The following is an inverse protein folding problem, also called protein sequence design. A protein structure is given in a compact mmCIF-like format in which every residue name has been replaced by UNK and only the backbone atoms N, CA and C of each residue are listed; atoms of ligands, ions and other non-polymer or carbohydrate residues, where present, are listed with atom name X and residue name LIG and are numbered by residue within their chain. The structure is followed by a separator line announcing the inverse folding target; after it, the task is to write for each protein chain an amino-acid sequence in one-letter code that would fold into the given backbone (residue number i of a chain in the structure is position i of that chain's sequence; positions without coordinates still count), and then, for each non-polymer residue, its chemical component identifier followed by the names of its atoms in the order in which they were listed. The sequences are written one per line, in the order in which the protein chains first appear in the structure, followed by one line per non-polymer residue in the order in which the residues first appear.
data_IF_262486206017
#
_entry.id   IF_262486206017
#
_cell.length_a   1.000
_cell.length_b   1.000
_cell.length_c   1.000
_cell.angle_alpha   90.00
_cell.angle_beta   90.00
_cell.angle_gamma   90.00
#
_symmetry.space_group_name_H-M   'P 1'
#
loop_
_entity.id
_entity.type
_entity.pdbx_description
1 polymer ?
#
# COMPACT_ATOMS: atom_id res chain seq x y z
N UNK A 1 -15.72 7.35 -7.98
CA UNK A 1 -15.52 6.59 -8.94
C UNK A 1 -14.51 5.54 -9.01
N UNK A 2 -15.05 4.00 -9.35
CA UNK A 2 -13.92 3.01 -9.31
C UNK A 2 -14.41 1.87 -8.46
N UNK A 3 -13.13 0.89 -8.38
CA UNK A 3 -13.78 -0.33 -7.53
C UNK A 3 -13.05 -0.21 -6.26
N UNK A 4 -13.61 -1.54 -5.45
CA UNK A 4 -13.31 -0.88 -4.38
C UNK A 4 -11.62 -0.44 -3.44
N UNK A 5 -11.21 -0.68 -3.94
CA UNK A 5 -9.70 -0.16 -3.70
C UNK A 5 -9.09 0.48 -4.71
N UNK A 6 -9.79 1.08 -5.62
CA UNK A 6 -9.00 1.83 -7.00
C UNK A 6 -10.36 2.78 -7.43
N UNK A 7 -10.24 3.70 -6.31
CA UNK A 7 -11.30 4.73 -6.97
C UNK A 7 -10.46 5.99 -7.51
N UNK A 8 -11.48 7.16 -8.18
CA UNK A 8 -10.57 8.53 -8.63
C UNK A 8 -11.96 9.52 -8.03
N UNK A 9 -11.56 10.11 -8.40
CA UNK A 9 -12.35 11.85 -8.08
C UNK A 9 -12.28 12.37 -9.15
N UNK A 10 -13.89 12.34 -10.14
CA UNK A 10 -13.79 13.43 -11.07
C UNK A 10 -14.50 14.36 -10.93
N UNK A 11 -14.23 15.65 -11.74
CA UNK A 11 -14.71 16.19 -11.98
C UNK A 11 -15.60 16.13 -13.16
N UNK A 12 -16.79 16.48 -13.06
CA UNK A 12 -17.87 16.24 -14.58
C UNK A 12 -18.48 18.07 -14.93
N UNK A 13 -18.20 18.63 -15.88
CA UNK A 13 -18.96 19.57 -16.19
C UNK A 13 -19.51 19.75 -17.46
N UNK A 14 -20.75 20.71 -17.39
CA UNK A 14 -21.56 19.76 -18.88
C UNK A 14 -21.42 21.37 -19.84
N UNK A 15 -20.70 21.12 -20.98
CA UNK A 15 -20.81 21.89 -21.71
C UNK A 15 -21.41 21.18 -23.03
N UNK A 16 -21.89 21.85 -23.91
CA UNK A 16 -22.85 21.77 -25.65
C UNK A 16 -23.82 20.72 -24.94
N UNK A 17 -24.12 20.17 -24.40
CA UNK A 17 -25.41 19.53 -23.41
C UNK A 17 -24.98 18.29 -23.41
N UNK A 18 -23.34 17.98 -23.53
CA UNK A 18 -22.32 16.86 -22.45
C UNK A 18 -21.89 16.65 -21.56
N UNK A 19 -21.80 15.59 -21.26
CA UNK A 19 -20.75 15.74 -19.46
C UNK A 19 -19.46 15.30 -20.03
N UNK A 20 -18.13 16.26 -19.82
CA UNK A 20 -16.50 16.33 -19.70
C UNK A 20 -16.27 15.68 -18.90
N UNK A 21 -15.78 14.69 -18.27
CA UNK A 21 -14.92 14.21 -17.27
C UNK A 21 -13.82 14.65 -17.22
N UNK A 22 -13.38 15.07 -16.09
CA UNK A 22 -11.74 15.41 -15.68
C UNK A 22 -11.56 14.41 -14.87
N UNK A 23 -10.53 13.52 -14.62
CA UNK A 23 -10.14 12.90 -13.68
C UNK A 23 -9.18 13.96 -12.71
N UNK A 24 -9.49 14.07 -11.38
CA UNK A 24 -9.08 14.86 -10.55
C UNK A 24 -7.50 14.39 -9.72
N UNK A 25 -7.77 13.31 -8.90
CA UNK A 25 -6.94 12.54 -8.01
C UNK A 25 -7.58 11.32 -6.95
N UNK A 26 -6.65 10.35 -7.19
CA UNK A 26 -6.92 9.12 -7.13
C UNK A 26 -7.42 9.38 -5.45
N UNK A 27 -8.40 8.72 -4.76
CA UNK A 27 -9.38 8.77 -3.60
C UNK A 27 -9.53 7.41 -3.12
N UNK A 28 -9.57 7.24 -1.97
CA UNK A 28 -10.10 5.84 -1.18
C UNK A 28 -11.20 6.07 -0.42
N UNK A 29 -12.01 5.86 -0.48
CA UNK A 29 -13.28 6.80 0.28
C UNK A 29 -13.61 5.06 1.11
N UNK A 30 -14.63 5.22 2.34
CA UNK A 30 -14.99 4.09 3.26
C UNK A 30 -15.78 3.74 2.35
N UNK A 31 -15.79 2.18 2.17
CA UNK A 31 -16.26 0.96 1.18
C UNK A 31 -17.68 1.52 2.19
N UNK A 32 -18.85 1.72 0.89
CA UNK A 32 -20.70 1.66 1.13
C UNK A 32 -20.70 0.74 1.83
N UNK A 33 -21.92 0.57 2.45
CA UNK A 33 -22.57 -0.70 2.91
C UNK A 33 -23.64 -1.00 2.19
N UNK A 34 -24.60 -2.02 1.89
CA UNK A 34 -25.77 -2.19 1.47
C UNK A 34 -25.65 -2.87 0.08
N UNK A 35 -27.32 -2.91 -0.94
CA UNK A 35 -26.97 -3.80 -1.80
C UNK A 35 -26.16 -3.67 -2.89
N UNK A 36 -26.12 -1.95 -3.42
CA UNK A 36 -25.30 -1.33 -4.38
C UNK A 36 -23.91 -2.10 -4.31
N UNK A 37 -23.00 -2.25 -3.22
CA UNK A 37 -21.79 -2.61 -3.01
C UNK A 37 -21.54 -4.09 -3.28
N UNK A 38 -23.13 -4.96 -2.77
CA UNK A 38 -22.89 -6.22 -3.43
C UNK A 38 -23.31 -6.69 -4.60
N UNK A 39 -23.75 -5.67 -5.48
CA UNK A 39 -23.47 -6.10 -6.67
C UNK A 39 -22.45 -4.89 -7.63
N UNK A 40 -21.74 -5.34 -6.99
CA UNK A 40 -20.13 -4.35 -7.62
C UNK A 40 -19.53 -5.76 -8.47
N UNK A 41 -19.55 -5.83 -9.63
CA UNK A 41 -19.27 -6.91 -11.11
C UNK A 41 -18.01 -7.43 -10.41
N UNK A 42 -16.73 -6.47 -10.13
CA UNK A 42 -15.34 -7.03 -9.82
C UNK A 42 -14.99 -7.00 -8.50
N UNK A 43 -14.99 -7.89 -7.84
CA UNK A 43 -14.35 -7.96 -6.36
C UNK A 43 -13.07 -8.24 -6.12
N UNK A 44 -11.92 -7.62 -5.38
CA UNK A 44 -10.56 -8.32 -5.13
C UNK A 44 -10.54 -9.94 -4.97
N UNK A 45 -10.55 -10.21 -5.25
CA UNK A 45 -9.81 -11.98 -4.46
C UNK A 45 -9.77 -11.81 -2.66
N UNK A 46 -10.05 -12.20 -2.14
CA UNK A 46 -9.70 -12.20 -0.68
C UNK A 46 -9.00 -13.55 -0.29
N UNK A 47 -8.74 -14.31 -1.20
CA UNK A 47 -7.82 -15.63 -1.32
C UNK A 47 -6.38 -15.67 -1.57
N UNK A 48 -6.50 -14.53 -2.50
CA UNK A 48 -5.36 -13.61 -3.41
C UNK A 48 -4.49 -12.14 -3.19
N UNK A 49 -4.35 -12.06 -1.34
CA UNK A 49 -4.39 -11.24 -1.74
C UNK A 49 -2.69 -10.08 -2.16
N UNK A 50 -3.14 -8.92 -2.83
CA UNK A 50 -1.86 -8.48 -3.91
C UNK A 50 -1.88 -6.82 -3.18
N UNK A 51 -1.01 -6.41 -3.81
CA UNK A 51 -0.11 -4.80 -3.45
C UNK A 51 -0.69 -4.56 -5.13
N UNK A 52 -1.37 -3.74 -5.41
CA UNK A 52 -1.71 -3.17 -6.54
C UNK A 52 -0.30 -1.95 -6.90
N UNK A 53 0.31 -2.06 -8.48
CA UNK A 53 1.44 -1.32 -8.45
C UNK A 53 2.57 -1.37 -7.59
N UNK A 54 2.57 -2.35 -6.73
CA UNK A 54 3.99 -2.14 -5.44
C UNK A 54 5.36 -2.45 -6.50
N UNK A 55 5.33 -2.27 -7.50
CA UNK A 55 6.47 -1.98 -8.13
C UNK A 55 6.87 -0.97 -9.23
N UNK A 56 5.71 0.39 -9.16
CA UNK A 56 5.54 1.15 -9.13
C UNK A 56 5.69 1.82 -10.71
N UNK A 57 5.43 0.44 -11.92
CA UNK A 57 5.64 0.60 -13.10
C UNK A 57 4.05 1.16 -14.08
N UNK A 58 2.83 1.22 -13.00
CA UNK A 58 1.89 1.42 -13.95
C UNK A 58 1.65 2.99 -14.41
N UNK A 59 1.60 3.00 -15.32
CA UNK A 59 1.10 4.96 -16.11
C UNK A 59 0.14 5.23 -15.01
N UNK A 60 0.88 6.46 -14.34
CA UNK A 60 -0.01 7.45 -13.44
C UNK A 60 -1.00 7.85 -14.22
N UNK A 61 -1.51 8.53 -13.45
CA UNK A 61 -3.00 8.58 -13.73
C UNK A 61 -3.19 10.21 -14.03
N UNK A 62 -1.58 10.94 -13.72
CA UNK A 62 -1.84 12.36 -14.24
C UNK A 62 -0.25 12.09 -13.37
N UNK A 63 0.50 13.31 -13.55
CA UNK A 63 2.13 13.52 -13.34
C UNK A 63 2.40 13.59 -12.32
N UNK A 64 1.30 13.69 -11.11
CA UNK A 64 0.65 14.24 -9.76
C UNK A 64 0.99 12.63 -8.51
N UNK A 65 0.47 11.67 -9.40
CA UNK A 65 0.00 10.96 -8.52
C UNK A 65 0.16 9.21 -8.63
N UNK A 66 0.79 8.41 -7.86
CA UNK A 66 0.84 6.92 -8.18
C UNK A 66 -0.19 5.95 -8.49
N UNK A 67 -0.26 5.61 -9.45
CA UNK A 67 -0.99 4.93 -9.23
C UNK A 67 -1.66 3.77 -8.23
N UNK A 68 -2.69 3.93 -7.98
CA UNK A 68 -2.67 2.66 -7.12
C UNK A 68 -2.80 2.60 -5.12
N UNK A 69 -2.31 3.90 -5.60
CA UNK A 69 -1.15 4.31 -3.94
C UNK A 69 -2.29 5.43 -3.74
N UNK A 70 -2.42 5.83 -2.49
CA UNK A 70 -3.48 6.96 -1.90
C UNK A 70 -2.63 7.63 -0.85
N UNK A 71 -3.30 8.93 -0.38
CA UNK A 71 -2.88 9.72 0.84
C UNK A 71 -1.19 10.41 0.68
N UNK A 72 -1.12 10.33 -0.64
CA UNK A 72 0.75 10.72 -0.86
C UNK A 72 1.33 11.92 0.01
N UNK A 73 1.49 11.41 0.79
CA UNK A 73 2.65 12.29 2.02
C UNK A 73 4.18 12.71 1.42
N UNK A 74 5.07 13.47 1.14
CA UNK A 74 6.44 13.45 1.20
C UNK A 74 6.75 12.38 -0.08
N UNK A 75 5.94 12.24 -1.07
CA UNK A 75 5.79 10.89 -1.43
C UNK A 75 6.55 11.18 -2.98
N UNK A 76 7.88 10.85 -4.16
CA UNK A 76 8.02 10.82 -5.28
C UNK A 76 8.17 10.13 -5.96
N UNK A 77 7.51 10.00 -7.14
CA UNK A 77 7.96 8.67 -8.03
C UNK A 77 9.30 8.89 -8.83
N UNK A 78 10.16 8.35 -8.74
CA UNK A 78 11.69 8.47 -9.57
C UNK A 78 11.73 7.22 -10.40
N UNK A 79 11.87 7.98 -11.95
CA UNK A 79 12.46 7.07 -12.78
C UNK A 79 13.98 6.91 -12.78
N UNK A 80 14.67 5.78 -12.85
CA UNK A 80 15.85 5.32 -12.57
C UNK A 80 16.40 4.30 -13.50
N UNK A 81 16.93 3.96 -14.73
CA UNK A 81 17.46 3.09 -15.01
C UNK A 81 17.86 1.32 -14.20
N UNK A 82 18.69 2.11 -13.18
CA UNK A 82 19.18 0.78 -12.30
C UNK A 82 18.02 0.96 -11.06
N UNK A 83 16.57 1.21 -11.03
CA UNK A 83 15.33 0.51 -10.08
C UNK A 83 15.80 -0.67 -10.22
N UNK A 84 15.20 -1.26 -8.99
CA UNK A 84 15.31 -2.46 -8.24
C UNK A 84 14.67 -3.89 -9.11
N UNK A 85 13.52 -2.89 -9.71
CA UNK A 85 12.28 -3.98 -10.71
C UNK A 85 12.18 -3.10 -11.52
N UNK A 86 12.31 -3.11 -13.08
CA UNK A 86 11.40 -2.36 -13.91
C UNK A 86 12.23 -1.28 -13.78
N UNK A 87 11.91 0.34 -13.60
CA UNK A 87 12.51 1.79 -13.85
C UNK A 87 11.87 2.54 -12.73
N UNK A 88 11.15 2.49 -12.37
CA UNK A 88 10.23 3.66 -10.88
C UNK A 88 10.69 2.40 -9.86
N UNK A 89 10.58 3.93 -8.80
CA UNK A 89 10.65 3.58 -7.42
C UNK A 89 10.18 4.25 -6.40
N UNK A 90 9.03 4.29 -5.76
CA UNK A 90 9.00 5.55 -4.65
C UNK A 90 9.98 6.14 -3.67
N UNK A 91 10.19 7.30 -3.60
CA UNK A 91 11.34 8.17 -2.90
C UNK A 91 10.45 8.56 -1.87
N UNK A 92 10.67 8.66 -0.30
CA UNK A 92 9.97 9.57 0.44
C UNK A 92 12.01 10.59 0.99
N UNK A 93 11.09 11.92 1.17
CA UNK A 93 12.39 12.78 1.80
C UNK A 93 11.35 13.64 2.71
N UNK A 94 11.53 13.51 4.01
CA UNK A 94 11.65 14.19 4.99
C UNK A 94 12.40 14.82 6.00
N UNK A 95 12.77 16.09 5.79
CA UNK A 95 13.96 16.95 6.80
C UNK A 95 12.91 17.30 8.08
N UNK A 96 11.42 17.09 8.54
CA UNK A 96 11.33 17.27 9.34
C UNK A 96 10.51 16.63 10.26
N UNK A 97 11.02 15.79 11.53
CA UNK A 97 10.98 14.95 12.56
C UNK A 97 9.81 15.08 12.90
N UNK A 98 8.60 13.92 13.37
CA UNK A 98 7.36 13.69 13.40
C UNK A 98 5.98 14.18 11.90
N UNK A 99 7.15 14.91 11.51
CA UNK A 99 6.06 14.57 9.78
C UNK A 99 5.69 13.87 9.10
N UNK A 100 4.72 13.72 8.57
CA UNK A 100 3.87 12.14 8.56
C UNK A 100 4.15 12.10 6.45
N UNK A 101 5.16 10.95 6.37
CA UNK A 101 5.81 10.63 5.09
C UNK A 101 5.10 9.68 4.63
N UNK A 102 4.09 9.03 4.00
CA UNK A 102 3.72 7.75 3.35
C UNK A 102 2.63 7.53 2.07
N UNK A 103 2.90 6.22 1.74
CA UNK A 103 1.49 6.20 1.24
C UNK A 103 0.88 5.05 1.93
N UNK A 104 -0.60 5.14 1.39
CA UNK A 104 -0.99 3.34 1.38
C UNK A 104 -2.20 3.18 0.83
N UNK A 105 -2.65 2.00 0.42
CA UNK A 105 -3.38 1.11 -0.38
C UNK A 105 -4.72 0.33 0.61
N UNK A 106 -5.91 0.20 0.13
CA UNK A 106 -6.50 -0.93 0.91
C UNK A 106 -6.49 -2.44 -0.40
N UNK A 107 -6.59 -3.37 0.58
CA UNK A 107 -6.54 -5.19 0.20
C UNK A 107 -7.16 -5.78 0.45
N UNK A 108 -7.85 -6.30 -0.24
CA UNK A 108 -9.13 -7.92 0.53
C UNK A 108 -8.20 -8.93 0.74
N UNK A 109 -8.73 -9.39 2.14
CA UNK A 109 -8.17 -10.30 2.85
C UNK A 109 -9.05 -11.27 3.23
N UNK A 110 -9.07 -12.73 3.29
CA UNK A 110 -9.75 -13.59 3.96
C UNK A 110 -9.23 -14.17 5.38
N UNK A 111 -8.81 -14.17 6.68
CA UNK A 111 -8.19 -14.80 7.33
C UNK A 111 -8.98 -16.48 7.63
N UNK A 112 -9.55 -16.74 6.80
CA UNK A 112 -10.55 -17.97 6.79
C UNK A 112 -9.59 -18.84 6.06
N UNK A 113 -9.33 -18.35 4.98
CA UNK A 113 -8.51 -18.91 3.46
C UNK A 113 -6.88 -18.72 3.65
N UNK A 114 -6.77 -17.11 4.09
CA UNK A 114 -5.35 -16.89 4.12
C UNK A 114 -4.60 -17.29 5.38
N UNK A 115 -4.01 -18.10 5.61
CA UNK A 115 -3.79 -18.54 6.84
C UNK A 115 -2.33 -17.22 7.75
N UNK A 116 -1.30 -17.35 6.69
CA UNK A 116 -0.28 -17.26 6.81
C UNK A 116 0.13 -16.03 5.54
N UNK A 117 0.67 -14.77 5.49
CA UNK A 117 0.51 -13.85 4.54
C UNK A 117 2.26 -13.52 4.21
N UNK A 118 2.76 -13.53 3.42
CA UNK A 118 4.44 -12.83 3.19
C UNK A 118 3.98 -11.35 2.58
N UNK A 119 4.95 -10.60 3.28
CA UNK A 119 5.08 -9.62 2.77
C UNK A 119 6.73 -8.90 2.83
N UNK A 120 6.83 -8.88 1.11
CA UNK A 120 8.20 -8.82 1.01
C UNK A 120 8.38 -7.01 0.08
N UNK A 121 9.49 -6.27 0.26
CA UNK A 121 9.74 -5.30 -0.47
C UNK A 121 11.57 -5.00 -0.75
N UNK A 122 11.98 -4.10 -1.79
CA UNK A 122 12.86 -3.65 -1.97
C UNK A 122 13.17 -2.41 -1.65
N UNK A 123 13.97 -2.30 -0.65
CA UNK A 123 14.21 -0.31 0.38
C UNK A 123 15.66 -0.12 0.33
N UNK A 124 15.65 1.37 0.15
CA UNK A 124 17.17 1.58 0.24
C UNK A 124 16.90 3.06 1.15
N UNK A 125 17.87 3.23 1.73
CA UNK A 125 17.33 4.57 2.73
C UNK A 125 18.86 5.26 3.59
N UNK A 126 18.64 6.51 3.64
CA UNK A 126 19.52 7.56 3.82
C UNK A 126 19.69 8.23 4.93
N UNK A 127 20.63 8.52 5.93
CA UNK A 127 20.49 9.22 6.84
C UNK A 127 19.27 9.12 7.78
N UNK A 128 18.28 8.42 7.85
CA UNK A 128 17.39 8.01 8.74
C UNK A 128 17.87 8.39 10.17
N UNK A 129 16.91 8.87 10.22
CA UNK A 129 16.54 9.78 11.91
C UNK A 129 15.33 8.97 12.40
N UNK A 130 15.24 8.57 13.40
CA UNK A 130 13.94 8.35 14.11
C UNK A 130 12.76 9.48 14.96
N UNK A 131 11.85 9.56 14.38
CA UNK A 131 11.24 10.73 15.13
C UNK A 131 10.79 10.76 16.46
N UNK A 132 9.86 11.44 16.76
CA UNK A 132 9.52 11.80 18.00
C UNK A 132 9.00 10.25 18.79
N UNK A 133 8.09 10.04 18.05
CA UNK A 133 7.49 8.17 18.58
C UNK A 133 8.68 7.03 18.16
N UNK A 134 8.10 6.14 19.06
CA UNK A 134 9.36 4.75 18.80
C UNK A 134 8.77 3.93 17.54
N UNK A 135 7.82 4.54 17.00
CA UNK A 135 7.13 3.50 15.28
C UNK A 135 7.19 4.32 14.26
N UNK A 136 8.34 6.05 14.44
CA UNK A 136 8.06 6.61 13.54
C UNK A 136 9.68 6.18 13.09
N UNK A 137 8.97 5.10 12.28
CA UNK A 137 10.84 4.55 11.35
C UNK A 137 10.52 4.25 9.88
N UNK A 138 11.61 4.48 9.15
CA UNK A 138 10.61 3.40 7.70
C UNK A 138 10.39 2.33 7.30
N UNK A 139 9.09 2.02 7.17
CA UNK A 139 8.52 0.31 7.23
C UNK A 139 7.50 0.37 5.99
N UNK A 140 7.35 -1.20 6.05
CA UNK A 140 6.21 -1.17 5.36
C UNK A 140 5.38 -2.45 6.66
N UNK A 141 4.24 -1.57 5.95
CA UNK A 141 3.14 -1.88 7.56
C UNK A 141 1.37 -2.65 6.91
N UNK A 142 1.13 -3.39 7.49
CA UNK A 142 -0.21 -4.01 7.11
C UNK A 142 -0.70 -3.71 8.60
N UNK A 143 -1.81 -3.16 8.49
CA UNK A 143 -3.24 -3.01 9.82
C UNK A 143 -4.18 -4.12 9.15
N UNK A 144 -4.76 -5.04 9.93
CA UNK A 144 -5.77 -5.90 9.85
C UNK A 144 -7.45 -5.57 10.18
N UNK A 145 -8.01 -5.67 9.37
CA UNK A 145 -9.35 -5.08 9.65
C UNK A 145 -10.49 -6.16 9.73
N UNK A 146 -11.51 -6.72 10.51
CA UNK A 146 -12.41 -7.27 10.64
C UNK A 146 -13.84 -6.89 9.54
N UNK A 147 -14.70 -7.32 9.36
CA UNK A 147 -16.28 -6.81 8.83
C UNK A 147 -16.60 -5.76 9.03
N UNK A 148 -16.43 -5.62 10.58
CA UNK A 148 -17.09 -4.10 11.03
C UNK A 148 -16.64 -3.04 11.12
N UNK A 149 -14.93 -3.04 10.47
CA UNK A 149 -13.46 -2.41 10.26
C UNK A 149 -13.06 -1.90 11.87
N UNK A 150 -12.97 -3.04 12.77
CA UNK A 150 -12.41 -3.09 14.21
C UNK A 150 -10.85 -3.54 13.78
N UNK A 151 -10.24 -2.68 14.33
CA UNK A 151 -8.69 -2.84 14.00
C UNK A 151 -8.50 -4.28 14.77
N UNK A 152 -7.67 -5.29 14.24
CA UNK A 152 -7.19 -6.88 14.80
C UNK A 152 -5.73 -6.96 14.93
N UNK A 153 -5.16 -6.15 14.50
CA UNK A 153 -3.79 -5.91 14.81
C UNK A 153 -2.44 -4.89 13.77
N UNK A 154 -2.05 -4.98 13.72
CA UNK A 154 -0.74 -4.40 13.01
C UNK A 154 0.59 -5.24 12.84
N UNK A 155 0.85 -5.13 11.95
CA UNK A 155 2.38 -5.93 11.48
C UNK A 155 3.12 -5.03 10.77
N UNK A 156 4.01 -5.10 10.69
CA UNK A 156 5.18 -4.57 9.90
C UNK A 156 6.59 -5.33 9.52
N UNK A 157 7.04 -5.11 8.47
CA UNK A 157 8.48 -5.74 7.74
C UNK A 157 9.27 -5.18 8.46
N UNK A 158 9.97 -4.37 9.04
CA UNK A 158 11.02 -3.63 9.87
C UNK A 158 11.28 -2.25 10.38
N UNK A 159 11.74 -2.01 11.20
CA UNK A 159 12.19 -0.58 11.35
C UNK A 159 13.86 -0.31 10.82
N UNK A 160 13.64 0.56 10.39
CA UNK A 160 15.35 1.15 9.82
C UNK A 160 15.94 2.39 10.38
N UNK A 161 17.41 2.16 10.30
CA UNK A 161 17.94 3.83 10.64
C UNK A 161 19.48 3.52 9.81
N UNK A 162 19.58 4.87 9.90
CA UNK A 162 21.06 5.25 9.31
C UNK A 162 20.97 5.09 7.60
N UNK A 163 21.84 4.62 7.29
CA UNK A 163 21.91 4.50 5.73
C UNK A 163 21.68 3.00 5.25
N UNK A 164 21.26 2.51 3.93
CA UNK A 164 21.48 1.32 3.53
C UNK A 164 21.94 1.35 2.29
N UNK A 165 22.17 0.69 1.15
CA UNK A 165 22.10 0.36 -0.34
C UNK A 165 20.68 -0.36 -0.26
N UNK A 166 20.41 -0.46 -1.67
CA UNK A 166 19.12 -1.21 -2.08
C UNK A 166 19.41 -3.00 -1.61
N UNK A 167 18.38 -3.61 -0.44
CA UNK A 167 18.26 -4.92 0.08
C UNK A 167 16.80 -5.12 0.00
N UNK A 168 16.70 -6.64 -0.56
CA UNK A 168 15.43 -6.97 -0.06
C UNK A 168 15.21 -7.48 1.23
N UNK A 169 13.46 -6.79 1.71
CA UNK A 169 13.34 -7.28 2.86
C UNK A 169 11.91 -8.51 3.06
N UNK A 170 11.98 -9.65 3.47
CA UNK A 170 11.12 -10.29 3.27
C UNK A 170 10.25 -10.84 4.97
N UNK A 171 8.89 -10.93 5.18
CA UNK A 171 8.37 -11.93 6.61
C UNK A 171 7.20 -11.75 6.35
N UNK A 172 7.06 -13.52 6.99
CA UNK A 172 6.18 -13.80 6.58
C UNK A 172 5.26 -13.61 8.31
N UNK A 173 3.98 -13.18 8.27
CA UNK A 173 2.62 -12.85 9.24
C UNK A 173 1.68 -14.10 9.08
N UNK A 174 1.25 -14.18 10.56
CA UNK A 174 -0.20 -14.90 10.68
C UNK A 174 -0.99 -14.10 10.73
N UNK A 175 -2.27 -14.30 10.08
CA UNK A 175 -2.98 -13.40 9.55
C UNK A 175 -4.20 -13.49 10.18
N UNK A 176 -4.90 -12.60 10.74
CA UNK A 176 -5.80 -12.91 12.51
C UNK A 176 -7.24 -13.56 11.43
N UNK A 177 -7.39 -14.48 12.29
CA UNK A 177 -9.30 -15.23 11.66
C UNK A 177 -10.26 -14.55 11.45
N UNK A 178 -10.38 -13.22 11.89
CA UNK A 178 -11.14 -12.73 11.80
C UNK A 178 -11.04 -11.42 10.53
N UNK A 179 -9.50 -11.61 10.16
CA UNK A 179 -9.42 -10.76 9.13
C UNK A 179 -10.68 -10.34 7.83
N UNK A 180 -10.72 -9.28 7.37
CA UNK A 180 -11.67 -9.63 5.95
C UNK A 180 -10.97 -7.91 5.04
N UNK A 181 -10.18 -7.03 5.46
CA UNK A 181 -9.60 -6.14 4.49
C UNK A 181 -7.92 -6.04 5.69
N UNK A 182 -7.00 -5.34 4.74
CA UNK A 182 -6.12 -5.06 5.07
C UNK A 182 -5.99 -3.68 4.70
N UNK A 183 -5.35 -2.73 5.27
CA UNK A 183 -4.46 -1.44 5.09
C UNK A 183 -2.98 -1.72 4.81
N UNK A 184 -2.29 -1.57 3.68
CA UNK A 184 -0.89 -1.62 3.32
C UNK A 184 -0.58 0.14 3.38
N UNK A 185 0.45 0.09 4.03
CA UNK A 185 0.92 1.46 4.05
C UNK A 185 2.90 0.99 4.18
N UNK A 186 3.38 1.90 3.60
CA UNK A 186 4.88 2.35 2.96
C UNK A 186 5.10 3.36 3.36
N UNK A 187 6.35 3.90 3.92
CA UNK A 187 6.38 5.12 4.03
C UNK A 187 8.33 5.80 5.32
N UNK A 188 8.12 6.67 5.68
CA UNK A 188 9.22 7.04 6.62
C UNK A 188 8.27 7.23 8.19
N UNK A 189 6.88 7.61 8.16
CA UNK A 189 5.89 7.45 9.10
C UNK A 189 6.31 8.93 10.21
N UNK A 190 7.34 9.72 9.71
CA UNK A 190 7.53 10.62 10.93
C UNK A 190 9.31 10.84 10.85
N UNK A 191 10.08 9.57 10.56
CA UNK A 191 11.22 9.37 10.38
C UNK A 191 11.81 11.10 9.68
N UNK A 192 13.03 11.45 9.88
CA UNK A 192 13.81 12.42 8.89
C UNK A 192 14.58 11.48 7.81
N UNK A 193 14.69 12.15 7.14
CA UNK A 193 15.85 11.18 6.20
C UNK A 193 15.53 11.14 4.65
N UNK A 194 16.16 10.13 4.20
CA UNK A 194 15.41 9.70 2.99
C UNK A 194 15.03 8.33 2.95
N UNK A 195 13.89 7.41 2.12
CA UNK A 195 14.05 6.54 2.28
C UNK A 195 13.19 5.87 0.39
N UNK A 196 13.56 4.92 -0.07
CA UNK A 196 13.25 4.57 -1.04
C UNK A 196 12.73 3.06 -1.18
N UNK A 197 11.63 3.15 -1.69
CA UNK A 197 10.72 1.51 -1.83
C UNK A 197 10.41 1.43 -3.32
N UNK A 198 10.24 0.10 -3.23
CA UNK A 198 9.99 -0.97 -4.69
C UNK A 198 9.80 -2.07 -4.26
N UNK A 199 9.18 -2.55 -5.58
CA UNK A 199 8.95 -4.58 -5.63
C UNK A 199 8.07 -4.82 -4.13
N UNK A 200 7.07 -4.13 -3.81
CA UNK A 200 6.16 -4.64 -2.83
C UNK A 200 5.39 -5.23 -2.93
N UNK A 201 5.78 -6.74 -2.22
CA UNK A 201 4.72 -7.84 -2.65
C UNK A 201 4.02 -8.23 -1.60
N UNK A 202 2.26 -8.85 -2.13
CA UNK A 202 1.46 -9.12 -0.36
C UNK A 202 1.38 -10.84 -1.19
N UNK A 203 1.77 -12.21 -0.90
CA UNK A 203 1.84 -13.11 -0.93
C UNK A 203 1.32 -14.10 0.31
N UNK A 204 -0.36 -14.74 0.01
CA UNK A 204 -0.69 -15.75 0.43
C UNK A 204 0.45 -16.99 0.30
N UNK A 205 1.03 -17.31 1.28
CA UNK A 205 1.55 -18.93 1.66
C UNK A 205 0.89 -19.80 2.30
N UNK A 206 0.96 -20.75 1.06
CA UNK A 206 0.17 -22.10 0.87
C UNK A 206 0.88 -22.82 2.18
N UNK A 207 -0.37 -23.44 2.95
CA UNK A 207 0.30 -24.39 4.11
C UNK A 207 0.78 -25.59 3.32
N UNK A 208 2.17 -25.77 3.57
CA UNK A 208 2.61 -27.04 2.60
C UNK A 208 1.62 -28.39 3.40
N UNK A 209 0.86 -28.96 2.89
CA UNK A 209 -0.10 -30.23 2.91
C UNK A 209 0.85 -30.74 4.04
N UNK A 210 0.44 -31.45 5.00
CA UNK A 210 1.20 -32.38 5.93
C UNK A 210 0.95 -33.49 5.08
N UNK A 211 1.93 -33.90 4.20
CA UNK A 211 1.69 -35.30 3.05
C UNK A 211 1.93 -35.83 4.79
N UNK A 212 0.59 -36.77 5.00
CA UNK A 212 0.41 -37.64 6.04
C UNK A 212 1.03 -39.17 5.34
N UNK A 213 1.65 -39.70 6.60
CA UNK A 213 2.96 -40.73 6.33
C UNK A 213 1.39 -41.68 5.71
#
# INVERSE_FOLDING_TARGET
VGERYQQTLFLYRKKDGKLEAQPLRPTLFVPMTGKAEATREVLPDPKRPTAINGNFEAAAVSDQYITGWYYEQQATLVTDPNAPEGRHYVRFANQQEGRSAHLLQGFAIDGRHVRDLRLSARLRYTDVVQGPNRDELPNVAITFYDENRRDLGLVWLGTYRGSSDWRQASRVFRVPLGAREGILRVGLFGASGVADFDDIRLEAVESAEKKSP
#
